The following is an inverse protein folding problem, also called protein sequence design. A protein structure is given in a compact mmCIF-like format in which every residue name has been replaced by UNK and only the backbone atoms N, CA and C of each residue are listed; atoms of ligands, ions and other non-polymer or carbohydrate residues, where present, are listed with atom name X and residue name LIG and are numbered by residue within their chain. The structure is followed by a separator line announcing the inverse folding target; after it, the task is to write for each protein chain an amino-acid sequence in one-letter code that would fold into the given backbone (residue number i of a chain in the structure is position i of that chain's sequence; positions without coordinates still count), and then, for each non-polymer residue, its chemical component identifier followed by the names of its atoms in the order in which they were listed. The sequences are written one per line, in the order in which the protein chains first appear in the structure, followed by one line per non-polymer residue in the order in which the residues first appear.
data_IF_664945311970
#
_entry.id   IF_664945311970
#
_cell.length_a   1.000
_cell.length_b   1.000
_cell.length_c   1.000
_cell.angle_alpha   90.00
_cell.angle_beta   90.00
_cell.angle_gamma   90.00
#
_symmetry.space_group_name_H-M   'P 1'
#
loop_
_entity.id
_entity.type
_entity.pdbx_description
1 polymer ?
#
# COMPACT_ATOMS: atom_id res chain seq x y z
N UNK A 1 10.69 7.89 -6.31
CA UNK A 1 11.52 6.43 -6.08
C UNK A 1 11.10 5.11 -7.16
N UNK A 2 12.20 4.31 -7.49
CA UNK A 2 11.92 3.04 -8.41
C UNK A 2 11.40 2.19 -7.73
N UNK A 3 11.17 1.30 -9.00
CA UNK A 3 10.20 -0.06 -7.86
C UNK A 3 10.97 -0.89 -6.52
N UNK A 4 12.16 -0.74 -6.77
CA UNK A 4 13.51 -1.62 -6.06
C UNK A 4 13.30 -0.18 -4.66
N UNK A 5 13.33 1.20 -4.75
CA UNK A 5 13.25 1.63 -3.47
C UNK A 5 11.92 1.80 -3.06
N UNK A 6 10.63 1.68 -3.79
CA UNK A 6 9.60 1.46 -2.99
C UNK A 6 9.61 0.11 -2.28
N UNK A 7 9.95 -0.68 -2.64
CA UNK A 7 10.31 -2.64 -2.35
C UNK A 7 10.96 -2.29 -0.82
N UNK A 8 12.06 -1.57 -1.20
CA UNK A 8 13.07 -1.96 0.11
C UNK A 8 12.25 -0.93 1.45
N UNK A 9 11.30 -0.07 1.24
CA UNK A 9 10.69 1.32 1.68
C UNK A 9 9.76 0.31 2.57
N UNK A 10 8.81 -0.52 1.78
CA UNK A 10 7.85 -1.43 2.53
C UNK A 10 8.54 -2.39 3.52
N UNK A 11 9.41 -3.08 3.03
CA UNK A 11 9.84 -4.25 3.82
C UNK A 11 10.64 -4.02 5.14
N UNK A 12 11.14 -2.33 4.94
CA UNK A 12 11.99 -1.30 6.40
C UNK A 12 10.97 -1.10 7.30
N UNK A 13 9.82 -1.47 6.95
CA UNK A 13 8.27 -0.75 8.35
C UNK A 13 8.12 -1.47 9.16
N UNK A 14 8.80 -3.06 9.06
CA UNK A 14 8.82 -4.08 10.42
C UNK A 14 8.82 -5.21 9.81
N UNK A 15 9.63 -6.04 10.69
CA UNK A 15 9.92 -7.70 10.71
C UNK A 15 8.65 -8.22 9.99
N UNK A 16 7.54 -7.75 10.33
CA UNK A 16 6.04 -8.55 10.15
C UNK A 16 5.82 -8.42 8.30
N UNK A 17 6.80 -7.33 7.79
CA UNK A 17 6.12 -7.09 6.11
C UNK A 17 6.35 -8.21 5.78
N UNK A 18 5.34 -8.95 4.79
CA UNK A 18 5.56 -10.00 3.48
C UNK A 18 5.30 -9.61 2.29
N UNK A 19 6.07 -9.66 1.74
CA UNK A 19 5.94 -9.73 0.05
C UNK A 19 5.66 -10.88 -0.42
N UNK A 20 4.36 -11.02 -1.69
CA UNK A 20 4.24 -12.11 -2.35
C UNK A 20 3.37 -11.76 -3.78
N UNK A 21 3.68 -12.58 -4.58
CA UNK A 21 3.18 -12.36 -6.05
C UNK A 21 1.66 -13.04 -6.06
N UNK A 22 0.82 -12.60 -5.21
CA UNK A 22 -0.73 -13.45 -5.28
C UNK A 22 -1.20 -14.16 -6.31
N UNK A 23 -1.12 -13.17 -7.38
CA UNK A 23 -1.79 -13.45 -8.85
C UNK A 23 -1.45 -13.91 -9.94
N UNK A 24 -0.22 -14.85 -9.39
CA UNK A 24 1.06 -15.26 -10.31
C UNK A 24 -0.57 -16.35 -11.36
N UNK A 25 -1.24 -17.11 -11.32
CA UNK A 25 -2.09 -17.80 -12.15
C UNK A 25 -2.93 -16.74 -12.71
N UNK A 26 -3.49 -15.69 -12.38
CA UNK A 26 -4.32 -14.72 -13.65
C UNK A 26 -3.64 -13.98 -13.97
N UNK A 27 -4.61 -13.98 -15.42
CA UNK A 27 -3.88 -13.35 -16.58
C UNK A 27 -3.48 -11.30 -16.26
N UNK A 28 -2.95 -11.23 -16.75
CA UNK A 28 -2.27 -10.15 -16.14
C UNK A 28 -2.22 -9.46 -14.52
N UNK A 29 -2.07 -10.44 -14.23
CA UNK A 29 -1.53 -10.50 -13.00
C UNK A 29 0.03 -10.86 -12.03
N UNK A 30 0.37 -11.42 -13.05
CA UNK A 30 1.67 -12.66 -12.69
C UNK A 30 2.70 -11.44 -12.29
N UNK A 31 2.73 -10.09 -12.61
CA UNK A 31 3.93 -9.14 -11.97
C UNK A 31 3.10 -8.24 -10.95
N UNK A 32 2.37 -8.42 -10.41
CA UNK A 32 1.60 -7.86 -9.27
C UNK A 32 2.32 -8.49 -7.78
N UNK A 33 3.09 -7.49 -7.52
CA UNK A 33 3.86 -7.81 -5.98
C UNK A 33 3.13 -6.35 -4.96
N UNK A 34 2.66 -8.09 -3.97
CA UNK A 34 1.68 -7.09 -2.64
C UNK A 34 2.41 -7.48 -1.62
N UNK A 35 2.30 -5.98 -0.52
CA UNK A 35 2.88 -6.42 0.74
C UNK A 35 1.62 -6.14 1.82
N UNK A 36 2.06 -7.24 2.54
CA UNK A 36 1.05 -7.69 3.78
C UNK A 36 1.43 -7.33 5.16
N UNK A 37 0.90 -7.00 5.95
CA UNK A 37 1.01 -7.09 7.76
C UNK A 37 -0.25 -7.74 8.13
N UNK A 38 0.17 -8.12 9.12
CA UNK A 38 -1.17 -9.52 9.21
C UNK A 38 -1.94 -9.72 8.81
N UNK A 39 -1.52 -10.50 7.66
CA UNK A 39 -2.27 -10.93 6.79
C UNK A 39 -3.03 -10.18 6.16
N UNK A 40 -2.93 -9.07 6.14
CA UNK A 40 -3.25 -7.89 4.90
C UNK A 40 -2.77 -7.55 4.14
N UNK A 41 -3.51 -7.06 3.13
CA UNK A 41 -2.55 -6.24 2.06
C UNK A 41 -2.54 -4.64 2.63
N UNK A 42 -1.27 -3.90 2.59
CA UNK A 42 -1.29 -2.69 2.81
C UNK A 42 -0.99 -1.79 1.40
N UNK A 43 -0.06 -2.18 0.46
CA UNK A 43 0.71 -1.71 -0.37
C UNK A 43 0.55 -2.89 -1.64
N UNK A 44 0.78 -2.40 -3.13
CA UNK A 44 0.55 -3.41 -4.20
C UNK A 44 0.90 -2.39 -5.42
N UNK A 45 1.59 -3.34 -6.47
CA UNK A 45 2.10 -2.38 -7.63
C UNK A 45 2.44 -3.31 -8.65
N UNK A 46 2.49 -2.77 -9.87
CA UNK A 46 2.51 -3.67 -11.15
C UNK A 46 4.44 -3.62 -11.29
N UNK A 47 5.20 -4.73 -11.36
CA UNK A 47 6.43 -4.45 -11.55
C UNK A 47 6.27 -4.38 -13.59
N UNK A 48 5.91 -4.43 -14.08
CA UNK A 48 5.74 -4.93 -15.44
C UNK A 48 5.28 -3.21 -16.08
N UNK A 49 3.74 -2.78 -14.91
CA UNK A 49 3.15 -1.11 -15.23
C UNK A 49 3.44 -0.81 -14.39
N UNK A 50 4.70 -0.27 -13.95
CA UNK A 50 4.53 0.91 -12.58
C UNK A 50 4.27 2.06 -12.53
N UNK A 51 2.97 2.35 -13.10
CA UNK A 51 2.25 3.62 -13.04
C UNK A 51 1.69 3.91 -11.69
N UNK A 52 1.19 3.09 -11.24
CA UNK A 52 0.05 3.52 -9.72
C UNK A 52 0.40 2.37 -8.80
N UNK A 53 1.13 3.33 -7.24
CA UNK A 53 1.17 2.61 -5.96
C UNK A 53 -0.24 2.53 -5.31
N UNK A 54 -0.92 1.46 -5.35
CA UNK A 54 -2.07 1.35 -4.51
C UNK A 54 -1.98 1.18 -2.97
N UNK A 55 -2.57 2.18 -2.28
CA UNK A 55 -2.03 2.41 -0.90
C UNK A 55 -3.63 2.76 0.19
N UNK A 56 -3.53 1.71 1.01
CA UNK A 56 -5.03 1.78 1.93
C UNK A 56 -4.43 3.50 2.82
N UNK A 57 -5.73 4.00 3.02
CA UNK A 57 -5.85 5.47 3.51
C UNK A 57 -7.55 5.50 4.15
N UNK A 58 -7.25 6.61 4.85
CA UNK A 58 -8.11 6.73 5.96
C UNK A 58 -9.44 7.77 5.12
N UNK A 59 -10.83 7.05 5.01
CA UNK A 59 -11.86 8.29 4.24
C UNK A 59 -11.95 9.03 4.09
N UNK A 60 -11.39 9.68 5.68
CA UNK A 60 -11.55 11.43 5.83
C UNK A 60 -10.24 11.87 5.03
N UNK A 61 -9.84 11.18 4.71
CA UNK A 61 -8.27 12.41 4.13
C UNK A 61 -8.57 11.90 2.40
N UNK A 62 -8.91 11.01 1.90
CA UNK A 62 -9.07 10.64 0.44
C UNK A 62 -9.17 12.18 -0.29
N UNK A 63 -10.16 12.62 -0.39
CA UNK A 63 -10.77 14.36 -0.98
C UNK A 63 -9.71 15.13 -0.80
N UNK A 64 -8.98 15.57 0.33
CA UNK A 64 -8.03 16.15 0.78
C UNK A 64 -6.74 16.28 -0.05
N UNK A 65 -6.09 14.61 0.35
CA UNK A 65 -5.09 14.43 -0.45
C UNK A 65 -5.04 14.48 -2.13
N UNK A 66 -6.40 14.29 -2.52
CA UNK A 66 -6.92 14.37 -3.85
C UNK A 66 -6.58 15.72 -4.52
N UNK A 67 -7.27 16.94 -3.54
CA UNK A 67 -7.55 18.19 -4.15
C UNK A 67 -6.00 19.18 -3.86
N UNK A 68 -5.26 18.11 -3.06
CA UNK A 68 -3.95 18.73 -2.05
C UNK A 68 -2.71 18.50 -3.63
N UNK A 69 -2.98 17.08 -4.24
CA UNK A 69 -1.15 16.65 -4.82
C UNK A 69 -1.93 15.82 -5.95
N UNK A 70 -1.59 16.37 -7.49
CA UNK A 70 -1.83 15.85 -8.21
C UNK A 70 -1.24 14.88 -8.67
N UNK A 71 -0.65 13.98 -7.81
CA UNK A 71 0.28 12.63 -8.13
C UNK A 71 -0.57 11.93 -7.37
N UNK A 72 -1.71 11.98 -6.62
CA UNK A 72 -2.67 11.18 -6.30
C UNK A 72 -4.19 11.21 -6.53
N UNK A 73 -4.26 9.73 -7.09
CA UNK A 73 -5.82 9.63 -7.19
C UNK A 73 -6.08 8.33 -7.19
N UNK A 74 -6.79 7.95 -7.83
CA UNK A 74 -7.63 6.53 -7.75
C UNK A 74 -6.20 5.05 -7.39
N UNK A 75 -6.91 3.94 -7.08
CA UNK A 75 -6.01 3.05 -6.84
C UNK A 75 -6.54 2.05 -7.72
N UNK A 76 -5.60 1.33 -8.11
CA UNK A 76 -5.79 0.27 -9.51
C UNK A 76 -6.46 -0.86 -8.70
N UNK A 77 -7.35 -1.17 -9.06
CA UNK A 77 -8.32 -2.33 -9.05
C UNK A 77 -9.33 -2.57 -7.61
N UNK A 78 -9.14 -1.75 -6.48
CA UNK A 78 -9.61 -1.40 -5.56
C UNK A 78 -10.92 -0.33 -5.45
N UNK A 79 -11.35 -0.36 -3.77
CA UNK A 79 -12.59 0.57 -3.42
C UNK A 79 -11.46 2.44 -3.22
N UNK A 80 -11.93 3.09 -4.36
CA UNK A 80 -11.06 4.36 -4.00
C UNK A 80 -12.02 5.02 -2.89
N UNK A 81 -12.99 4.61 -2.05
CA UNK A 81 -13.36 5.11 -0.91
C UNK A 81 -12.22 4.80 0.42
N UNK A 82 -11.46 3.13 0.33
CA UNK A 82 -10.68 3.22 0.74
C UNK A 82 -9.09 3.17 0.70
N UNK A 83 -9.09 3.28 -0.41
CA UNK A 83 -7.51 3.25 -1.19
C UNK A 83 -7.17 4.28 -1.98
N UNK A 84 -6.00 4.87 -1.70
CA UNK A 84 -5.31 5.86 -3.18
C UNK A 84 -4.17 5.31 -3.94
N UNK A 85 -4.19 6.01 -5.21
CA UNK A 85 -2.98 5.71 -6.02
C UNK A 85 -2.08 6.71 -5.87
N UNK A 86 -0.45 6.35 -5.77
CA UNK A 86 0.17 7.02 -6.13
C UNK A 86 0.67 7.16 -7.49
N UNK A 87 1.18 8.13 -8.07
CA UNK A 87 2.05 8.46 -9.14
C UNK A 87 3.30 7.76 -8.39
N UNK A 88 4.00 6.78 -9.12
CA UNK A 88 5.42 6.69 -8.86
C UNK A 88 6.47 7.04 -8.96
N UNK A 89 6.46 8.20 -10.28
CA UNK A 89 7.39 8.90 -11.16
C UNK A 89 7.18 10.59 -10.76
N UNK A 90 5.98 10.92 -9.90
CA UNK A 90 5.94 12.50 -9.92
C UNK A 90 5.56 12.53 -7.78
N UNK A 91 5.89 11.27 -7.34
CA UNK A 91 5.31 11.58 -6.28
C UNK A 91 6.76 11.74 -5.15
N UNK A 92 7.04 13.15 -4.89
CA UNK A 92 7.82 13.02 -4.30
C UNK A 92 8.36 12.49 -2.84
N UNK A 93 9.63 12.19 -2.56
CA UNK A 93 9.63 10.82 -1.63
C UNK A 93 9.15 10.84 -0.08
N UNK A 94 9.66 12.19 0.37
CA UNK A 94 8.65 12.25 1.84
C UNK A 94 7.29 11.88 1.67
N UNK A 95 6.74 12.21 0.68
CA UNK A 95 5.16 12.33 0.89
C UNK A 95 4.93 10.51 0.50
N UNK A 96 5.69 10.29 -0.49
CA UNK A 96 5.32 8.46 -0.29
C UNK A 96 5.94 7.85 0.58
N UNK A 97 6.73 8.00 1.91
CA UNK A 97 6.88 7.48 2.27
C UNK A 97 6.10 7.68 3.70
N UNK A 98 5.73 8.72 3.97
CA UNK A 98 4.44 9.38 4.80
C UNK A 98 3.18 8.20 4.45
N UNK A 99 2.94 8.00 3.40
CA UNK A 99 1.92 7.20 2.99
C UNK A 99 1.30 5.82 2.70
N UNK A 100 3.08 5.36 2.30
CA UNK A 100 3.11 4.08 2.76
C UNK A 100 3.17 3.91 4.32
N UNK A 101 3.90 4.15 5.01
CA UNK A 101 3.86 4.33 6.80
C UNK A 101 2.18 4.27 7.01
N UNK A 102 1.47 5.08 6.57
CA UNK A 102 0.56 5.42 6.98
C UNK A 102 -0.60 4.05 6.59
N UNK A 103 -0.42 3.63 5.53
CA UNK A 103 -1.17 2.53 4.61
C UNK A 103 -0.71 1.23 5.95
N UNK A 104 0.24 0.80 6.37
CA UNK A 104 1.08 0.19 7.34
C UNK A 104 0.55 0.09 8.40
N UNK A 105 0.60 1.17 9.14
CA UNK A 105 -0.26 1.59 10.20
C UNK A 105 -1.83 1.34 10.50
N UNK A 106 -2.09 2.15 9.44
CA UNK A 106 -3.88 1.46 9.40
C UNK A 106 -4.73 0.39 9.44
N UNK A 107 -3.19 -0.66 8.68
CA UNK A 107 -3.96 -2.06 8.25
C UNK A 107 -3.38 -2.71 9.62
N UNK A 108 -2.38 -2.75 10.25
CA UNK A 108 -1.46 -2.96 11.35
C UNK A 108 -2.55 -2.85 12.73
N UNK A 109 -2.97 -1.20 12.77
CA UNK A 109 -3.76 -0.80 13.95
C UNK A 109 -5.27 -1.84 13.91
N UNK A 110 -5.46 -2.46 12.78
CA UNK A 110 -6.73 -2.41 12.75
C UNK A 110 -7.36 -4.36 13.21
N UNK A 111 -5.81 -5.23 12.60
CA UNK A 111 -5.72 -6.48 12.61
C UNK A 111 -4.91 -6.92 13.80
N UNK A 112 -3.94 -6.10 14.12
CA UNK A 112 -2.81 -6.43 15.66
C UNK A 112 -3.66 -6.29 16.61
N UNK A 113 -4.15 -5.34 16.76
CA UNK A 113 -5.69 -5.21 18.45
C UNK A 113 -6.29 -6.26 18.06
N UNK A 114 -6.88 -7.30 16.98
CA UNK A 114 -7.79 -8.84 17.46
C UNK A 114 -6.43 -9.46 17.92
N UNK A 115 -5.09 -9.50 17.48
CA UNK A 115 -4.40 -10.59 17.60
C UNK A 115 -3.51 -10.63 19.42
N UNK A 116 -4.09 -9.17 19.35
CA UNK A 116 -3.55 -9.19 21.01
C UNK A 116 -4.06 -9.17 21.97
N UNK A 117 -5.30 -9.46 21.88
CA UNK A 117 -6.43 -9.58 22.19
C UNK A 117 -6.20 -10.88 22.58
N UNK A 118 -6.57 -11.85 21.17
CA UNK A 118 -6.32 -13.43 21.17
C UNK A 118 -5.74 -14.00 22.20
N UNK A 119 -4.10 -13.19 21.79
CA UNK A 119 -2.78 -13.61 22.85
C UNK A 119 -3.07 -13.49 24.34
N UNK A 120 -4.06 -12.58 24.68
CA UNK A 120 -4.16 -12.00 26.05
C UNK A 120 -5.01 -12.82 26.58
N UNK A 121 -5.58 -13.71 25.96
CA UNK A 121 -6.35 -15.22 26.76
C UNK A 121 -5.97 -16.52 26.71
#
# INVERSE_FOLDING_TARGET
MNVEEYRDYCLSLGTDVEEKLPFVKFKNGDSVLVFYVCGHMFCFFDLNDFQVVSLKCQPERIDELKAQYDCIGNPYNESPKHWIGLDPHSTPNDLAHDLIRNSYEIVKAKYSKKSCNEKRK
#
